data_IF_516004316896
#
_entry.id   IF_516004316896
#
_cell.length_a   1.000
_cell.length_b   1.000
_cell.length_c   1.000
_cell.angle_alpha   90.00
_cell.angle_beta   90.00
_cell.angle_gamma   90.00
#
_symmetry.space_group_name_H-M   'P 1'
#
loop_
_entity.id
_entity.type
_entity.pdbx_description
1 polymer ?
#
# COMPACT_ATOMS: atom_id res chain seq x y z
N UNK A 1 9.10 2.74 -12.32
CA UNK A 1 8.12 3.44 -12.95
C UNK A 1 7.14 4.21 -11.93
N UNK A 2 6.48 3.10 -11.18
CA UNK A 2 5.22 3.51 -9.97
C UNK A 2 5.48 4.24 -8.97
N UNK A 3 7.32 3.58 -8.52
CA UNK A 3 8.04 4.71 -7.68
C UNK A 3 8.05 6.14 -7.73
N UNK A 4 8.51 6.42 -8.85
CA UNK A 4 8.41 8.15 -9.44
C UNK A 4 6.67 8.10 -9.39
N UNK A 5 6.02 7.96 -9.59
CA UNK A 5 4.45 8.35 -9.65
C UNK A 5 3.88 8.88 -8.36
N UNK A 6 4.27 7.66 -6.92
CA UNK A 6 4.05 7.75 -5.60
C UNK A 6 4.53 9.26 -5.23
N UNK A 7 6.14 9.25 -5.60
CA UNK A 7 6.82 10.54 -5.15
C UNK A 7 6.10 11.80 -5.44
N UNK A 8 5.77 11.60 -7.05
CA UNK A 8 5.31 13.07 -7.75
C UNK A 8 4.15 13.18 -6.62
N UNK A 9 3.11 12.46 -6.06
CA UNK A 9 2.39 12.33 -5.83
C UNK A 9 2.14 12.72 -3.63
N UNK A 10 3.59 13.14 -3.14
CA UNK A 10 3.85 12.81 -1.91
C UNK A 10 4.15 12.02 -1.25
N UNK A 11 3.96 10.69 -1.76
CA UNK A 11 3.84 9.40 -1.17
C UNK A 11 5.54 9.16 -1.06
N UNK A 12 5.60 8.55 0.28
CA UNK A 12 7.01 7.51 0.47
C UNK A 12 5.95 6.18 0.61
N UNK A 13 7.68 5.38 -0.42
CA UNK A 13 6.97 4.02 -0.05
C UNK A 13 8.57 3.28 0.81
N UNK A 14 7.48 2.24 1.54
CA UNK A 14 8.45 1.43 2.28
C UNK A 14 8.53 -0.11 1.61
N UNK A 15 9.40 -0.84 1.38
CA UNK A 15 9.28 -2.31 1.47
C UNK A 15 9.80 -2.98 2.60
N UNK A 16 9.12 -4.30 3.51
CA UNK A 16 9.06 -4.64 4.32
C UNK A 16 9.72 -6.18 4.35
N UNK A 17 10.49 -6.59 4.77
CA UNK A 17 10.44 -8.25 4.86
C UNK A 17 11.01 -9.11 6.31
N UNK A 18 10.77 -10.03 6.44
CA UNK A 18 11.49 -10.83 7.73
C UNK A 18 13.31 -11.11 7.58
N UNK A 19 13.58 -10.75 6.16
CA UNK A 19 15.16 -10.97 6.00
C UNK A 19 15.64 -9.80 6.62
N UNK A 20 16.95 -9.96 7.21
CA UNK A 20 18.14 -9.41 7.48
C UNK A 20 18.27 -8.19 6.08
N UNK A 21 18.62 -6.81 6.72
CA UNK A 21 19.41 -5.99 5.64
C UNK A 21 20.48 -6.51 5.16
N UNK A 22 21.57 -7.78 5.61
CA UNK A 22 22.28 -8.20 4.55
C UNK A 22 21.91 -8.93 3.44
N UNK A 23 20.59 -9.80 3.25
CA UNK A 23 19.50 -10.39 2.52
C UNK A 23 19.58 -9.11 1.45
N UNK A 24 18.50 -8.42 2.36
CA UNK A 24 18.35 -7.43 1.34
C UNK A 24 18.91 -6.47 0.24
N UNK A 25 20.13 -6.26 0.62
CA UNK A 25 21.85 -6.02 -0.07
C UNK A 25 21.94 -6.82 -0.83
N UNK A 26 22.34 -8.06 -0.80
CA UNK A 26 22.65 -8.95 -1.70
C UNK A 26 21.39 -9.46 -2.68
N UNK A 27 20.49 -8.91 -2.25
CA UNK A 27 18.92 -9.16 -3.42
C UNK A 27 19.12 -8.18 -4.43
N UNK A 28 19.21 -7.35 -3.68
CA UNK A 28 19.12 -5.85 -4.70
C UNK A 28 20.58 -5.83 -5.82
N UNK A 29 21.61 -6.37 -4.83
CA UNK A 29 23.19 -6.10 -5.60
C UNK A 29 22.83 -6.94 -7.22
N UNK A 30 22.46 -8.54 -6.80
CA UNK A 30 22.52 -9.63 -7.52
C UNK A 30 20.78 -9.68 -8.36
N UNK A 31 19.58 -8.90 -8.39
CA UNK A 31 18.59 -9.09 -8.92
C UNK A 31 18.43 -7.65 -10.01
N UNK A 32 18.41 -8.04 -11.38
CA UNK A 32 18.24 -6.96 -12.24
C UNK A 32 17.35 -6.15 -11.91
N UNK A 33 15.86 -6.53 -12.10
CA UNK A 33 14.72 -6.11 -11.33
C UNK A 33 14.60 -5.55 -9.94
N UNK A 34 15.78 -6.28 -9.05
CA UNK A 34 15.25 -5.23 -7.85
C UNK A 34 16.32 -4.26 -7.41
N UNK A 35 17.20 -3.89 -8.38
CA UNK A 35 18.30 -3.34 -8.46
C UNK A 35 17.46 -1.91 -8.86
N UNK A 36 16.31 -1.74 -9.62
CA UNK A 36 15.95 -0.76 -10.07
C UNK A 36 15.65 0.04 -8.83
N UNK A 37 15.17 -0.56 -7.49
CA UNK A 37 14.20 -0.32 -6.83
C UNK A 37 15.18 0.87 -5.61
N UNK A 38 14.10 1.73 -5.88
CA UNK A 38 15.32 3.28 -5.11
C UNK A 38 14.65 3.50 -3.31
N UNK A 39 13.50 3.06 -2.94
CA UNK A 39 12.97 3.34 -1.78
C UNK A 39 13.58 2.23 -1.00
N UNK A 40 13.23 2.66 0.29
CA UNK A 40 13.96 1.75 1.66
C UNK A 40 13.65 0.58 1.52
N UNK A 41 14.22 -0.56 1.96
CA UNK A 41 13.66 -1.98 2.23
C UNK A 41 14.39 -2.08 3.60
N UNK A 42 13.29 -2.47 4.18
CA UNK A 42 13.34 -2.37 5.84
C UNK A 42 13.61 -4.08 6.10
N UNK A 43 14.36 -3.93 7.10
CA UNK A 43 14.41 -5.53 7.67
C UNK A 43 13.72 -5.60 9.12
N UNK A 44 12.97 -6.75 8.95
CA UNK A 44 12.09 -7.22 10.17
C UNK A 44 12.27 -8.12 10.69
N UNK A 45 13.80 -8.65 10.86
CA UNK A 45 14.38 -10.39 11.31
C UNK A 45 13.29 -10.61 12.66
N UNK A 46 13.20 -10.02 13.64
CA UNK A 46 12.09 -10.19 14.83
C UNK A 46 10.97 -10.50 14.36
N UNK A 47 10.23 -9.84 13.13
CA UNK A 47 8.79 -10.00 13.01
C UNK A 47 8.51 -8.93 13.77
N UNK A 48 8.79 -7.95 14.41
CA UNK A 48 7.83 -6.80 15.13
C UNK A 48 7.15 -6.31 14.19
N UNK A 49 7.63 -6.09 13.21
CA UNK A 49 6.52 -5.08 12.13
C UNK A 49 5.33 -6.01 11.87
N UNK A 50 6.12 -6.98 11.45
CA UNK A 50 4.83 -7.50 10.32
C UNK A 50 4.01 -7.99 11.52
N UNK A 51 3.85 -8.41 13.17
CA UNK A 51 3.25 -9.10 14.22
C UNK A 51 2.39 -7.70 14.25
N UNK A 52 2.81 -6.82 14.39
CA UNK A 52 2.00 -5.27 14.84
C UNK A 52 1.00 -5.00 13.19
N UNK A 53 1.72 -5.29 12.02
CA UNK A 53 0.34 -5.21 11.17
C UNK A 53 -0.29 -6.31 10.25
N UNK A 54 0.19 -6.90 11.49
CA UNK A 54 -1.26 -8.06 12.09
C UNK A 54 -0.87 -9.18 10.57
N UNK A 55 0.37 -9.47 10.05
CA UNK A 55 0.34 -9.95 8.65
C UNK A 55 1.57 -11.27 8.85
N UNK A 56 2.27 -11.83 10.09
CA UNK A 56 3.07 -12.52 10.64
C UNK A 56 2.43 -14.00 10.25
N UNK A 57 3.31 -15.11 9.51
CA UNK A 57 2.95 -16.10 9.80
C UNK A 57 3.92 -16.70 10.63
N UNK A 58 3.62 -16.99 12.00
CA UNK A 58 4.55 -17.78 12.93
C UNK A 58 5.34 -19.15 12.38
N UNK A 59 5.05 -19.88 12.25
CA UNK A 59 4.97 -21.12 11.31
C UNK A 59 6.16 -21.13 10.38
N UNK A 60 6.41 -19.85 9.72
CA UNK A 60 7.20 -19.96 8.40
C UNK A 60 8.08 -18.84 8.67
N UNK A 61 7.70 -18.19 9.64
CA UNK A 61 9.02 -17.09 9.66
C UNK A 61 8.90 -15.72 8.75
N UNK A 62 7.85 -15.35 8.21
CA UNK A 62 7.35 -15.15 6.95
C UNK A 62 6.31 -14.16 7.01
N UNK A 63 5.88 -13.21 6.38
CA UNK A 63 4.75 -12.29 6.13
C UNK A 63 4.38 -12.64 5.06
N UNK A 64 2.69 -12.54 5.03
CA UNK A 64 1.63 -12.50 4.01
C UNK A 64 2.12 -10.93 3.16
N UNK A 65 1.46 -11.14 2.22
CA UNK A 65 1.62 -10.07 0.78
C UNK A 65 0.70 -8.94 1.68
N UNK A 66 1.11 -8.59 3.04
CA UNK A 66 0.46 -6.87 3.24
C UNK A 66 0.84 -5.27 2.90
N UNK A 67 -0.19 -4.72 2.36
CA UNK A 67 -0.02 -3.21 1.85
C UNK A 67 -0.85 -2.46 3.02
N UNK A 68 -0.63 -1.18 3.08
CA UNK A 68 -0.85 -0.59 4.27
C UNK A 68 -0.78 1.21 3.64
N UNK A 69 -1.52 1.28 3.64
CA UNK A 69 -1.65 3.31 3.29
C UNK A 69 -2.07 3.85 4.32
N UNK A 70 -0.77 4.65 4.73
CA UNK A 70 -0.79 5.02 6.40
C UNK A 70 -1.12 6.90 6.01
N UNK A 71 -2.07 7.70 6.56
CA UNK A 71 -1.92 9.37 6.49
C UNK A 71 -0.96 9.52 7.26
N UNK A 72 -0.76 11.22 6.51
CA UNK A 72 -0.19 11.84 7.80
C UNK A 72 -0.11 12.09 8.94
N UNK A 73 -1.01 11.74 9.56
CA UNK A 73 -1.68 11.14 10.92
C UNK A 73 -1.58 10.37 11.39
N UNK A 74 -0.84 9.06 10.82
CA UNK A 74 -0.16 7.53 11.24
C UNK A 74 -1.24 7.23 11.34
N UNK A 75 -2.41 7.20 10.51
CA UNK A 75 -3.89 6.05 10.67
C UNK A 75 -4.12 5.54 9.41
N UNK A 76 -4.30 4.25 9.50
CA UNK A 76 -4.46 3.07 8.49
C UNK A 76 -5.67 3.71 7.63
N UNK A 77 -5.48 4.14 6.62
CA UNK A 77 -6.60 4.38 5.63
C UNK A 77 -7.19 3.19 4.40
N UNK A 78 -5.85 2.43 4.15
CA UNK A 78 -6.54 1.10 3.64
C UNK A 78 -5.28 0.23 4.12
N UNK A 79 -5.88 -1.27 4.37
CA UNK A 79 -5.04 -2.34 4.59
C UNK A 79 -5.42 -3.55 3.09
N UNK A 80 -4.15 -4.29 2.85
CA UNK A 80 -4.84 -5.03 1.88
C UNK A 80 -4.04 -6.18 1.99
N UNK A 81 -4.19 -7.41 2.54
CA UNK A 81 -3.68 -8.71 2.98
C UNK A 81 -3.95 -9.79 2.02
N UNK A 82 -2.90 -10.37 0.96
CA UNK A 82 -3.13 -11.49 -0.06
C UNK A 82 -2.39 -12.77 1.04
N UNK A 83 -2.47 -13.76 0.30
CA UNK A 83 -2.19 -15.03 0.25
C UNK A 83 -0.92 -15.14 -0.43
N UNK A 84 0.75 -15.40 0.13
CA UNK A 84 2.31 -15.54 -0.59
C UNK A 84 1.89 -15.42 -2.00
N UNK A 85 0.84 -16.53 -2.37
CA UNK A 85 1.08 -17.05 -3.68
C UNK A 85 0.09 -15.95 -4.59
N UNK A 86 -0.02 -14.82 -4.23
CA UNK A 86 -1.09 -14.02 -4.89
C UNK A 86 -0.14 -12.70 -4.88
N UNK A 87 -0.06 -12.25 -6.21
CA UNK A 87 0.55 -11.15 -6.43
C UNK A 87 -0.17 -9.90 -6.27
N UNK A 88 0.58 -8.44 -6.00
CA UNK A 88 0.02 -7.31 -5.63
C UNK A 88 0.09 -6.35 -7.12
N UNK A 89 -1.13 -5.91 -7.16
CA UNK A 89 -1.11 -4.71 -8.67
C UNK A 89 -1.00 -3.38 -7.98
N UNK A 90 0.14 -2.48 -8.72
CA UNK A 90 0.97 -1.56 -8.26
C UNK A 90 -0.49 -0.23 -8.97
N UNK A 91 -1.11 -0.29 -10.11
CA UNK A 91 -1.41 0.02 -11.11
C UNK A 91 -3.37 0.81 -9.92
N UNK A 92 -3.92 -0.69 -9.59
CA UNK A 92 -4.96 -0.55 -8.36
C UNK A 92 -3.93 0.48 -7.07
N UNK A 93 -3.12 -0.21 -6.39
CA UNK A 93 -2.47 0.62 -5.48
C UNK A 93 -2.45 2.17 -5.73
N UNK A 94 -2.18 2.51 -6.50
CA UNK A 94 -2.32 3.76 -7.35
C UNK A 94 -3.78 4.68 -7.25
N UNK A 95 -4.36 3.80 -7.78
CA UNK A 95 -5.71 4.38 -7.91
C UNK A 95 -6.04 4.58 -6.30
N UNK A 96 -6.08 3.52 -5.55
CA UNK A 96 -6.48 3.71 -3.94
C UNK A 96 -5.65 4.81 -3.47
N UNK A 97 -4.39 5.31 -3.74
CA UNK A 97 -3.96 6.55 -2.94
C UNK A 97 -4.51 7.79 -3.73
N UNK A 98 -4.82 7.81 -4.71
CA UNK A 98 -5.64 9.04 -5.61
C UNK A 98 -6.92 9.18 -4.99
N UNK A 99 -7.58 7.86 -4.89
CA UNK A 99 -8.93 7.73 -4.13
C UNK A 99 -8.63 8.67 -2.15
N UNK A 100 -7.94 7.81 -1.67
CA UNK A 100 -7.46 8.67 -0.25
C UNK A 100 -6.90 10.29 -0.55
N UNK A 101 -6.32 10.05 -1.18
CA UNK A 101 -5.77 12.04 -1.16
C UNK A 101 -6.84 12.49 -1.37
N UNK A 102 -7.65 12.31 -3.10
CA UNK A 102 -9.18 13.26 -2.70
C UNK A 102 -9.61 13.31 -1.97
N UNK A 103 -10.40 11.86 -1.07
CA UNK A 103 -11.45 12.57 -0.02
C UNK A 103 -10.60 12.98 0.85
N UNK A 104 -9.58 12.81 1.60
CA UNK A 104 -8.78 13.75 3.09
C UNK A 104 -8.75 15.34 2.42
N UNK A 105 -8.90 15.91 1.23
CA UNK A 105 -9.36 17.67 0.93
C UNK A 105 -10.71 17.52 0.27
N UNK A 106 -11.25 16.54 0.41
CA UNK A 106 -12.59 17.28 -0.12
C UNK A 106 -13.74 15.93 0.67
N UNK A 107 -14.11 16.75 1.53
CA UNK A 107 -14.97 16.55 3.04
C UNK A 107 -16.44 16.11 2.47
N UNK A 108 -17.34 15.72 2.72
CA UNK A 108 -18.30 14.61 2.47
C UNK A 108 -18.61 14.25 1.22
N UNK A 109 -17.46 13.98 0.80
CA UNK A 109 -17.29 13.56 -0.87
C UNK A 109 -17.23 11.63 -0.63
N UNK A 110 -17.32 10.83 -1.71
CA UNK A 110 -17.09 9.71 -1.27
C UNK A 110 -17.00 9.19 -3.18
N UNK A 111 -15.75 8.79 -2.86
CA UNK A 111 -15.39 7.57 -4.35
C UNK A 111 -16.15 6.82 -4.45
N UNK A 112 -16.79 6.37 -5.25
CA UNK A 112 -17.67 5.09 -5.57
C UNK A 112 -16.59 4.09 -6.24
N UNK A 113 -17.20 2.64 -6.23
CA UNK A 113 -15.92 1.53 -6.70
C UNK A 113 -15.30 1.97 -7.70
N UNK A 114 -14.38 1.69 -8.51
CA UNK A 114 -13.81 1.87 -10.14
C UNK A 114 -12.88 3.30 -9.97
N UNK A 115 -13.81 4.35 -8.98
CA UNK A 115 -13.58 5.42 -9.56
C UNK A 115 -12.02 5.59 -9.79
N UNK A 116 -11.61 6.99 -10.69
CA UNK A 116 -10.49 7.14 -10.88
C UNK A 116 -9.97 8.58 -10.84
N UNK A 117 -8.84 9.07 -11.25
CA UNK A 117 -8.76 10.53 -11.08
C UNK A 117 -9.87 11.44 -11.36
N UNK A 118 -10.42 12.46 -11.53
CA UNK A 118 -11.41 13.17 -12.11
C UNK A 118 -12.58 12.42 -12.43
N UNK A 119 -13.01 11.39 -11.97
CA UNK A 119 -13.94 10.75 -12.07
C UNK A 119 -15.22 11.46 -11.06
N UNK A 120 -16.94 11.45 -11.26
CA UNK A 120 -17.63 11.33 -10.41
C UNK A 120 -17.43 11.15 -8.93
N UNK A 121 -17.93 11.97 -8.49
CA UNK A 121 -17.97 11.42 -6.99
C UNK A 121 -19.61 11.22 -6.17
N UNK A 122 -19.83 10.64 -5.54
CA UNK A 122 -21.31 11.09 -4.29
C UNK A 122 -20.91 11.36 -3.48
N UNK A 123 -22.44 12.47 -2.72
CA UNK A 123 -22.61 12.94 -1.84
C UNK A 123 -23.53 11.97 -0.82
N UNK A 124 -23.71 11.30 0.04
CA UNK A 124 -23.79 10.48 0.51
C UNK A 124 -24.95 11.24 1.10
N UNK A 125 -26.32 10.89 1.33
CA UNK A 125 -27.87 11.41 1.24
C UNK A 125 -29.04 10.37 1.67
N UNK A 126 -29.88 10.30 2.06
CA UNK A 126 -31.06 9.69 1.90
C UNK A 126 -31.67 9.71 0.70
N UNK A 127 -31.60 10.53 -0.47
CA UNK A 127 -32.15 10.36 -1.78
C UNK A 127 -31.11 9.33 -2.44
N UNK A 128 -30.30 8.85 -2.07
CA UNK A 128 -29.24 8.12 -2.72
C UNK A 128 -29.67 6.54 -2.82
N UNK A 129 -30.91 6.28 -1.42
CA UNK A 129 -31.11 4.87 -1.41
C UNK A 129 -31.72 4.27 -1.97
N UNK A 130 -31.38 3.25 -2.67
CA UNK A 130 -32.20 2.43 -3.93
C UNK A 130 -31.27 3.02 -5.09
N UNK A 131 -30.54 3.98 -5.72
CA UNK A 131 -30.11 4.51 -6.77
C UNK A 131 -28.80 4.24 -7.10
N UNK A 132 -27.84 3.54 -6.35
CA UNK A 132 -26.83 3.12 -6.37
C UNK A 132 -26.35 1.71 -5.98
#
# INVERSE_FOLDING_TARGET
>A
LFHLQFQAMGVEVYSVSTDSHFVHKAWHDASESIRKIKYPMLADPTGTLSRAFGVMIEEEGMAYRGTFLVNPEGKIKIAEIQDNNIGRNADELLRKVEAAQFVATHDGEVCPAKWKKGGATLKPSIDLVGKI
#
